data_IF_529425158708
#
_entry.id   IF_529425158708
#
_cell.length_a   1.000
_cell.length_b   1.000
_cell.length_c   1.000
_cell.angle_alpha   90.00
_cell.angle_beta   90.00
_cell.angle_gamma   90.00
#
_symmetry.space_group_name_H-M   'P 1'
#
loop_
_entity.id
_entity.type
_entity.pdbx_description
1 polymer ?
#
# COMPACT_ATOMS: atom_id res chain seq x y z
N UNK A 1 26.43 -28.42 -7.21
CA UNK A 1 27.45 -28.51 -8.29
C UNK A 1 27.81 -26.88 -7.95
N UNK A 2 28.52 -26.57 -8.61
CA UNK A 2 29.60 -25.20 -8.11
C UNK A 2 29.30 -24.95 -9.03
N UNK A 3 29.27 -23.61 -9.42
CA UNK A 3 29.75 -22.20 -10.28
C UNK A 3 29.78 -21.15 -9.43
N UNK A 4 30.64 -20.39 -9.37
CA UNK A 4 30.54 -18.87 -9.27
C UNK A 4 30.84 -19.27 -7.35
N UNK A 5 31.66 -19.86 -6.67
CA UNK A 5 32.48 -19.39 -5.77
C UNK A 5 32.76 -18.13 -4.04
N UNK A 6 31.57 -17.79 -4.60
CA UNK A 6 31.13 -16.71 -3.20
C UNK A 6 29.92 -18.11 -2.15
N UNK A 7 30.70 -18.14 -1.55
CA UNK A 7 30.67 -18.79 -0.01
C UNK A 7 29.79 -17.16 0.52
N UNK A 8 28.34 -17.05 0.70
CA UNK A 8 27.69 -16.88 1.13
C UNK A 8 27.91 -17.30 3.12
N UNK A 9 28.35 -16.70 3.64
CA UNK A 9 28.43 -16.64 5.28
C UNK A 9 27.22 -15.95 6.23
N UNK A 10 25.93 -17.19 5.73
CA UNK A 10 25.44 -16.93 6.79
C UNK A 10 25.78 -16.79 8.30
N UNK A 11 26.05 -15.26 8.60
CA UNK A 11 26.15 -14.94 9.84
C UNK A 11 24.33 -15.17 10.56
N UNK A 12 24.80 -16.36 11.12
CA UNK A 12 23.64 -16.66 11.82
C UNK A 12 23.30 -15.99 13.05
N UNK A 13 22.50 -14.56 12.61
CA UNK A 13 22.23 -13.37 13.83
C UNK A 13 22.18 -14.29 15.47
N UNK A 14 23.12 -14.80 15.93
CA UNK A 14 22.43 -15.21 17.30
C UNK A 14 22.71 -14.12 18.03
N UNK A 15 22.52 -12.58 18.36
CA UNK A 15 22.22 -11.92 19.04
C UNK A 15 20.59 -11.74 19.15
N UNK A 16 20.06 -11.71 20.85
CA UNK A 16 18.94 -11.53 20.49
C UNK A 16 18.50 -10.15 20.21
N UNK A 17 18.00 -9.68 19.15
CA UNK A 17 17.46 -8.39 18.61
C UNK A 17 16.60 -7.82 19.72
N UNK A 18 16.93 -6.94 20.29
CA UNK A 18 16.00 -6.17 20.83
C UNK A 18 14.90 -5.78 20.14
N UNK A 19 13.59 -6.32 20.49
CA UNK A 19 12.59 -5.92 20.04
C UNK A 19 12.08 -4.59 20.81
N UNK A 20 11.31 -3.13 19.99
CA UNK A 20 10.68 -1.99 20.46
C UNK A 20 9.50 -1.78 19.95
N UNK A 21 8.44 -1.50 20.20
CA UNK A 21 7.10 -1.47 20.19
C UNK A 21 6.89 0.45 20.28
N UNK A 22 6.14 0.84 19.31
CA UNK A 22 6.44 1.99 18.74
C UNK A 22 5.35 2.96 19.69
N UNK A 23 5.99 4.53 19.78
CA UNK A 23 5.01 5.48 20.50
C UNK A 23 4.76 6.62 19.82
N UNK A 24 3.36 7.02 20.28
CA UNK A 24 2.79 8.03 19.57
C UNK A 24 3.73 9.41 19.06
N UNK A 25 4.48 10.05 19.34
CA UNK A 25 5.19 11.02 19.23
C UNK A 25 6.46 10.65 18.38
N UNK A 26 6.56 11.32 17.13
CA UNK A 26 7.81 10.63 16.69
C UNK A 26 9.36 11.38 16.65
N UNK A 27 8.95 12.15 17.37
CA UNK A 27 10.46 13.21 17.62
C UNK A 27 11.08 12.67 18.90
N UNK A 28 10.10 12.48 20.21
CA UNK A 28 10.61 12.25 21.37
C UNK A 28 11.27 10.63 21.39
N UNK A 29 10.09 9.48 20.40
CA UNK A 29 10.50 8.49 20.28
C UNK A 29 12.08 8.37 19.62
N UNK A 30 12.20 9.00 18.47
CA UNK A 30 13.44 8.56 17.70
C UNK A 30 14.23 8.95 18.45
N UNK A 31 14.56 9.98 18.88
CA UNK A 31 16.17 10.99 19.68
C UNK A 31 15.77 9.88 21.37
N UNK A 32 14.72 9.63 21.88
CA UNK A 32 15.23 9.02 23.16
C UNK A 32 15.07 7.31 23.10
N UNK A 33 14.90 6.84 22.39
CA UNK A 33 14.27 5.57 22.39
C UNK A 33 15.19 4.90 21.14
N UNK A 34 15.35 5.36 19.85
CA UNK A 34 15.93 4.59 18.89
C UNK A 34 17.18 5.11 18.63
N UNK A 35 17.60 6.15 18.16
CA UNK A 35 19.19 6.99 18.61
C UNK A 35 19.91 6.17 19.85
N UNK A 36 20.02 6.40 21.07
CA UNK A 36 20.71 5.59 21.67
C UNK A 36 21.07 3.88 21.91
N UNK A 37 19.92 3.37 21.25
CA UNK A 37 19.73 1.64 21.21
C UNK A 37 20.15 1.49 19.70
N UNK A 38 20.41 1.90 18.80
CA UNK A 38 20.86 2.11 17.73
C UNK A 38 22.92 2.00 17.84
N UNK A 39 22.96 3.06 18.35
CA UNK A 39 24.24 3.48 19.07
C UNK A 39 25.06 2.11 19.52
N UNK A 40 24.15 1.56 20.54
CA UNK A 40 24.20 0.39 21.86
C UNK A 40 24.42 -0.65 20.72
N UNK A 41 23.23 -1.31 20.11
CA UNK A 41 23.23 -2.69 19.79
C UNK A 41 23.76 -2.42 17.89
N UNK A 42 24.31 -1.07 17.37
CA UNK A 42 24.31 -1.63 15.90
C UNK A 42 22.93 -2.02 14.96
N UNK A 43 22.13 -2.69 15.03
CA UNK A 43 20.96 -3.18 15.04
C UNK A 43 19.99 -3.35 15.55
N UNK A 44 18.24 -2.69 15.60
CA UNK A 44 16.93 -2.72 16.11
C UNK A 44 16.22 -3.61 14.91
N UNK A 45 15.61 -4.43 15.64
CA UNK A 45 14.32 -4.56 15.50
C UNK A 45 12.76 -4.49 15.54
N UNK A 46 11.94 -3.79 14.72
CA UNK A 46 10.63 -3.41 15.23
C UNK A 46 9.33 -4.24 14.74
N UNK A 47 8.88 -4.64 16.11
CA UNK A 47 8.20 -6.07 16.58
C UNK A 47 6.88 -5.70 15.96
N UNK A 48 6.19 -4.44 15.64
CA UNK A 48 5.14 -3.82 15.11
C UNK A 48 5.33 -2.50 14.22
N UNK A 49 6.06 -2.96 13.07
CA UNK A 49 6.26 -1.90 11.95
C UNK A 49 4.80 -1.35 11.43
N UNK A 50 3.54 -2.25 11.50
CA UNK A 50 2.24 -2.21 10.97
C UNK A 50 1.63 -1.08 11.89
N UNK A 51 2.27 -0.76 13.34
CA UNK A 51 2.33 0.62 13.72
C UNK A 51 2.56 1.75 13.48
N UNK A 52 2.11 2.70 12.43
CA UNK A 52 1.82 3.21 11.65
C UNK A 52 2.95 4.66 12.62
N UNK A 53 3.94 4.70 12.18
CA UNK A 53 4.32 6.43 12.83
C UNK A 53 3.85 7.23 12.34
N UNK A 54 2.51 7.86 13.19
CA UNK A 54 1.64 8.41 12.67
C UNK A 54 1.95 9.06 11.79
N UNK A 55 0.83 9.42 10.31
CA UNK A 55 0.82 10.71 10.12
C UNK A 55 0.42 11.97 10.57
N UNK A 56 0.52 11.54 12.19
CA UNK A 56 0.06 12.83 12.71
C UNK A 56 0.99 14.35 13.32
N UNK A 57 1.19 14.94 12.96
CA UNK A 57 1.69 15.98 13.17
C UNK A 57 3.02 16.05 12.23
N UNK A 58 3.40 15.59 11.12
CA UNK A 58 4.20 16.00 10.19
C UNK A 58 3.52 16.95 9.09
N UNK A 59 4.01 17.94 8.71
CA UNK A 59 4.15 18.89 7.80
C UNK A 59 3.63 18.88 6.44
N UNK A 60 2.71 19.20 5.57
CA UNK A 60 1.70 18.61 4.39
C UNK A 60 2.85 18.51 3.18
N UNK A 61 3.86 19.25 3.73
CA UNK A 61 4.93 19.54 2.71
C UNK A 61 6.04 18.08 2.69
N UNK A 62 6.51 17.55 3.68
CA UNK A 62 7.40 16.95 4.31
C UNK A 62 6.51 15.11 4.07
N UNK A 63 4.80 15.61 3.58
CA UNK A 63 4.11 14.15 3.59
C UNK A 63 4.24 14.32 2.25
N UNK A 64 3.98 14.86 1.22
CA UNK A 64 4.17 14.99 -0.23
C UNK A 64 5.50 14.23 -0.55
N UNK A 65 6.36 15.07 0.18
CA UNK A 65 8.16 14.78 -0.74
C UNK A 65 7.84 12.87 0.39
N UNK A 66 7.65 12.60 1.21
CA UNK A 66 7.78 11.51 1.85
C UNK A 66 7.14 10.32 0.62
N UNK A 67 5.91 10.84 0.09
CA UNK A 67 5.27 9.82 -0.59
C UNK A 67 5.76 10.03 -2.05
N UNK A 68 6.42 11.04 -2.10
CA UNK A 68 7.09 11.45 -3.48
C UNK A 68 8.77 10.29 -3.86
N UNK A 69 9.11 10.48 -2.47
CA UNK A 69 10.56 9.46 -2.72
C UNK A 69 10.10 8.14 -2.89
N UNK A 70 9.03 8.11 -1.75
CA UNK A 70 8.77 5.98 -1.55
C UNK A 70 7.89 6.18 -2.89
N UNK A 71 7.28 6.50 -3.45
CA UNK A 71 6.98 6.26 -4.74
C UNK A 71 7.55 5.78 -6.05
N UNK A 72 9.04 6.57 -5.66
CA UNK A 72 10.02 6.42 -6.75
C UNK A 72 11.15 5.22 -6.42
N UNK A 73 11.09 4.94 -5.16
CA UNK A 73 11.60 4.26 -4.48
C UNK A 73 11.21 2.59 -4.78
N UNK A 74 10.09 2.47 -4.40
CA UNK A 74 9.11 1.36 -4.66
C UNK A 74 9.00 1.01 -5.54
N UNK A 75 9.47 0.00 -6.63
CA UNK A 75 9.63 -0.34 -8.17
C UNK A 75 9.04 -1.62 -7.88
N UNK A 76 8.41 -2.07 -9.25
CA UNK A 76 8.35 -3.77 -9.19
C UNK A 76 9.15 -4.25 -9.80
N UNK A 77 9.69 -5.23 -9.49
CA UNK A 77 10.48 -6.35 -10.26
C UNK A 77 10.75 -6.48 -11.76
N UNK A 78 12.17 -6.35 -12.26
CA UNK A 78 12.22 -6.56 -14.19
C UNK A 78 11.22 -7.46 -14.43
N UNK A 79 10.60 -8.61 -14.03
CA UNK A 79 9.43 -9.06 -14.43
C UNK A 79 8.53 -8.76 -14.86
N UNK A 80 8.05 -8.33 -13.77
CA UNK A 80 6.97 -7.84 -13.06
C UNK A 80 6.91 -6.61 -14.15
N UNK A 81 7.52 -5.31 -14.37
CA UNK A 81 7.43 -4.05 -15.32
C UNK A 81 7.64 -5.06 -17.00
N UNK A 82 8.21 -6.21 -17.00
CA UNK A 82 8.02 -6.61 -18.19
C UNK A 82 6.56 -6.87 -18.81
N UNK A 83 5.80 -8.29 -17.64
CA UNK A 83 4.97 -8.54 -17.65
C UNK A 83 3.93 -7.43 -18.02
N UNK A 84 3.83 -6.40 -16.84
CA UNK A 84 2.92 -5.42 -16.95
C UNK A 84 3.21 -4.49 -18.56
N UNK A 85 4.01 -4.24 -19.15
CA UNK A 85 4.36 -3.55 -20.22
C UNK A 85 3.94 -4.51 -21.41
N UNK A 86 3.71 -5.88 -21.77
CA UNK A 86 3.85 -6.16 -22.39
C UNK A 86 2.25 -6.83 -22.41
N UNK A 87 1.05 -6.54 -21.14
CA UNK A 87 0.08 -6.49 -21.38
C UNK A 87 -0.86 -5.23 -21.64
N UNK A 88 0.38 -4.01 -21.19
CA UNK A 88 -0.48 -2.72 -21.47
C UNK A 88 -0.31 -2.82 -23.33
N UNK A 89 0.69 -2.80 -23.60
CA UNK A 89 0.73 -3.02 -25.23
C UNK A 89 -0.11 -3.81 -25.61
N UNK A 90 -0.55 -4.95 -25.39
CA UNK A 90 -1.71 -5.56 -25.65
C UNK A 90 -2.74 -4.78 -25.91
N UNK A 91 -3.43 -4.26 -24.69
CA UNK A 91 -4.82 -3.23 -24.39
C UNK A 91 -4.60 -2.31 -25.45
N UNK A 92 -3.64 -1.70 -25.51
CA UNK A 92 -3.52 -0.52 -26.55
C UNK A 92 -3.86 -1.08 -27.97
N UNK A 93 -3.12 -1.83 -28.29
CA UNK A 93 -3.18 -2.58 -29.84
C UNK A 93 -4.63 -2.95 -30.13
N UNK A 94 -5.61 -3.03 -29.31
CA UNK A 94 -6.97 -3.94 -29.08
C UNK A 94 -8.15 -2.37 -29.17
N UNK A 95 -7.35 -1.13 -29.14
CA UNK A 95 -8.19 0.12 -28.72
C UNK A 95 -7.86 0.77 -27.40
N UNK A 96 -8.80 2.15 -27.82
CA UNK A 96 -8.82 2.49 -26.42
C UNK A 96 -9.27 2.08 -25.81
N UNK A 97 -8.63 1.80 -24.03
CA UNK A 97 -9.46 1.18 -22.94
C UNK A 97 -9.53 1.63 -21.42
N UNK A 98 -10.18 1.47 -20.55
CA UNK A 98 -10.16 2.12 -19.01
C UNK A 98 -9.84 1.30 -18.38
N UNK A 99 -9.04 1.43 -17.11
CA UNK A 99 -9.16 0.48 -16.22
C UNK A 99 -9.65 0.43 -14.66
N UNK A 100 -10.48 -0.34 -14.31
CA UNK A 100 -11.55 0.06 -12.90
C UNK A 100 -10.53 -0.55 -12.14
N UNK A 101 -10.03 0.05 -10.77
CA UNK A 101 -10.02 -1.00 -9.74
C UNK A 101 -10.89 -1.28 -8.55
N UNK A 102 -11.55 -2.35 -8.43
CA UNK A 102 -12.52 -2.34 -7.98
C UNK A 102 -12.07 -2.91 -6.16
N UNK A 103 -12.39 -2.31 -5.46
CA UNK A 103 -11.77 -2.90 -3.91
C UNK A 103 -13.12 -3.07 -3.25
N UNK A 104 -13.82 -4.00 -3.58
CA UNK A 104 -14.83 -4.53 -2.93
C UNK A 104 -14.41 -5.37 -1.36
N UNK A 105 -13.29 -5.17 -0.66
CA UNK A 105 -12.97 -6.59 0.17
C UNK A 105 -13.71 -5.83 1.40
N UNK A 106 -14.04 -6.69 2.58
CA UNK A 106 -15.29 -7.06 3.23
C UNK A 106 -14.40 -6.68 4.34
N UNK A 107 -13.02 -6.15 4.38
CA UNK A 107 -12.26 -5.76 5.34
C UNK A 107 -12.57 -4.05 5.60
N UNK A 108 -13.14 -3.58 4.83
CA UNK A 108 -13.62 -1.92 4.51
C UNK A 108 -14.56 -2.34 5.14
N UNK A 109 -15.75 -3.53 5.40
CA UNK A 109 -17.06 -3.26 6.69
C UNK A 109 -16.68 -4.25 7.53
N UNK A 110 -16.05 -4.74 8.13
CA UNK A 110 -16.23 -6.33 8.65
C UNK A 110 -14.89 -6.32 10.29
N UNK A 111 -14.20 -5.58 10.28
CA UNK A 111 -12.99 -5.48 11.39
C UNK A 111 -13.55 -5.21 12.70
N UNK A 112 -14.26 -5.68 13.94
CA UNK A 112 -14.14 -4.55 14.96
C UNK A 112 -12.97 -3.85 15.78
N UNK A 113 -12.01 -4.51 15.34
CA UNK A 113 -10.69 -4.14 15.81
C UNK A 113 -9.74 -3.29 15.40
N UNK A 114 -10.44 -2.42 14.80
CA UNK A 114 -10.04 -0.92 13.55
C UNK A 114 -10.40 0.18 14.56
N UNK A 115 -9.50 1.03 14.65
CA UNK A 115 -9.45 2.36 15.55
C UNK A 115 -11.22 2.85 15.13
N UNK A 116 -11.90 2.82 14.07
CA UNK A 116 -12.86 3.41 14.50
C UNK A 116 -13.98 2.34 14.28
N UNK A 117 -14.92 2.05 15.45
CA UNK A 117 -15.78 1.02 15.82
C UNK A 117 -17.29 1.32 15.18
N UNK A 118 -17.61 2.81 15.01
CA UNK A 118 -18.80 2.72 14.07
C UNK A 118 -18.36 3.09 12.66
N UNK A 119 -18.42 2.39 11.97
CA UNK A 119 -18.71 2.73 10.24
C UNK A 119 -20.50 2.64 10.34
N UNK A 120 -20.96 4.13 10.28
CA UNK A 120 -22.08 4.64 9.36
C UNK A 120 -21.52 4.81 8.20
N UNK A 121 -22.01 3.88 7.33
CA UNK A 121 -22.10 3.85 5.66
C UNK A 121 -22.90 5.21 5.27
N UNK A 122 -24.30 5.18 5.96
CA UNK A 122 -24.70 6.89 5.17
C UNK A 122 -23.46 7.93 5.48
N UNK A 123 -23.18 7.98 6.37
CA UNK A 123 -22.36 9.22 7.18
C UNK A 123 -21.18 9.13 6.26
N UNK A 124 -20.92 8.10 6.32
CA UNK A 124 -19.22 8.21 5.16
C UNK A 124 -19.57 8.46 3.79
N UNK A 125 -20.93 7.98 2.99
CA UNK A 125 -20.92 8.29 1.37
C UNK A 125 -21.66 9.46 1.75
N UNK A 126 -21.93 10.39 2.61
CA UNK A 126 -22.68 11.75 2.67
C UNK A 126 -21.47 12.40 2.50
N UNK A 127 -19.71 11.95 3.15
CA UNK A 127 -18.28 12.81 3.01
C UNK A 127 -18.03 12.04 2.16
N UNK A 128 -18.07 11.46 0.89
CA UNK A 128 -17.58 11.02 -0.04
C UNK A 128 -16.23 10.41 0.31
N UNK A 129 -16.41 9.04 1.21
CA UNK A 129 -15.60 8.50 1.58
C UNK A 129 -15.93 6.79 1.47
N UNK A 130 -16.83 6.40 0.78
CA UNK A 130 -17.62 5.05 0.02
C UNK A 130 -17.00 4.79 -0.95
N UNK A 131 -16.74 3.91 -1.39
CA UNK A 131 -16.58 3.04 -2.92
C UNK A 131 -17.64 3.57 -3.65
N UNK A 132 -18.08 4.09 -5.04
CA UNK A 132 -18.63 4.13 -5.45
C UNK A 132 -19.38 2.70 -6.39
N UNK A 133 -20.99 2.68 -5.94
CA UNK A 133 -21.77 1.21 -6.16
C UNK A 133 -21.42 1.05 -7.82
N UNK A 134 -21.64 -0.36 -8.42
CA UNK A 134 -21.74 0.03 -9.83
C UNK A 134 -22.57 0.94 -10.99
N UNK A 135 -23.85 0.89 -10.07
CA UNK A 135 -24.71 1.98 -10.84
C UNK A 135 -24.14 3.47 -10.67
N UNK A 136 -23.36 4.03 -9.80
CA UNK A 136 -22.78 5.21 -9.77
C UNK A 136 -21.36 5.64 -10.42
N UNK A 137 -20.30 4.12 -10.71
CA UNK A 137 -19.52 3.80 -11.30
C UNK A 137 -19.92 3.79 -12.90
N UNK A 138 -20.85 3.38 -13.45
CA UNK A 138 -21.38 2.87 -14.75
C UNK A 138 -21.85 4.80 -15.10
N UNK A 139 -22.60 5.72 -14.10
CA UNK A 139 -23.04 7.24 -14.26
C UNK A 139 -22.08 7.89 -14.43
N UNK A 140 -21.19 7.58 -13.67
CA UNK A 140 -19.50 8.46 -13.65
C UNK A 140 -18.64 8.30 -15.19
N UNK A 141 -18.52 6.75 -15.57
CA UNK A 141 -18.60 6.92 -16.69
C UNK A 141 -18.94 7.76 -17.81
N UNK A 142 -20.32 7.30 -18.22
CA UNK A 142 -21.14 8.14 -18.91
C UNK A 142 -20.97 9.86 -18.66
N UNK A 143 -20.71 10.51 -17.92
CA UNK A 143 -20.51 11.47 -17.43
C UNK A 143 -19.21 12.12 -17.83
N UNK A 144 -18.26 11.39 -17.85
CA UNK A 144 -17.18 11.41 -18.18
C UNK A 144 -16.83 11.09 -20.01
N UNK A 145 -18.17 11.04 -20.60
CA UNK A 145 -18.18 10.78 -22.07
C UNK A 145 -17.70 9.94 -22.23
N UNK A 146 -16.69 8.61 -21.45
CA UNK A 146 -16.81 7.24 -21.94
C UNK A 146 -17.58 6.53 -22.56
N UNK A 147 -17.18 6.10 -24.32
CA UNK A 147 -17.91 5.66 -25.17
C UNK A 147 -18.17 4.39 -24.14
N UNK A 148 -19.45 3.71 -24.60
CA UNK A 148 -20.19 2.37 -23.85
C UNK A 148 -19.65 1.52 -24.76
N UNK A 149 -18.29 1.55 -26.04
CA UNK A 149 -17.75 0.71 -27.03
C UNK A 149 -16.57 0.77 -26.25
N UNK A 150 -16.05 1.40 -25.26
CA UNK A 150 -14.80 1.20 -24.84
C UNK A 150 -14.52 -0.27 -23.74
N UNK A 151 -13.45 -0.86 -24.12
CA UNK A 151 -12.75 -1.33 -23.04
C UNK A 151 -12.62 -1.51 -21.78
N UNK A 152 -13.45 -2.06 -21.13
CA UNK A 152 -12.88 -2.12 -19.50
C UNK A 152 -12.29 -2.75 -19.38
N UNK A 153 -11.51 -3.00 -18.76
CA UNK A 153 -10.59 -4.11 -18.14
C UNK A 153 -10.77 -3.64 -16.30
N UNK A 154 -11.01 -4.81 -15.79
CA UNK A 154 -10.98 -4.45 -13.87
C UNK A 154 -9.98 -5.25 -13.54
N UNK A 155 -9.27 -4.80 -12.74
CA UNK A 155 -7.98 -4.89 -10.99
C UNK A 155 -9.29 -5.28 -10.15
N UNK A 156 -9.43 -6.36 -9.27
CA UNK A 156 -10.05 -6.49 -8.44
C UNK A 156 -9.72 -7.59 -7.45
N UNK A 157 -9.89 -7.83 -5.64
CA UNK A 157 -9.70 -8.91 -5.59
C UNK A 157 -10.72 -10.22 -5.77
N UNK A 158 -10.35 -11.40 -4.88
CA UNK A 158 -11.97 -12.01 -5.08
C UNK A 158 -13.32 -11.63 -4.62
N UNK A 159 -13.78 -11.47 -5.70
CA UNK A 159 -15.58 -10.44 -4.98
C UNK A 159 -16.46 -11.45 -4.69
N UNK A 160 -16.36 -12.75 -5.09
CA UNK A 160 -17.19 -13.71 -5.86
C UNK A 160 -16.60 -15.12 -5.00
N UNK A 161 -16.78 -15.76 -4.64
CA UNK A 161 -16.06 -17.27 -4.62
C UNK A 161 -17.43 -17.94 -5.61
N UNK A 162 -16.55 -18.60 -6.71
CA UNK A 162 -17.63 -19.09 -7.33
C UNK A 162 -16.91 -20.70 -7.42
#
# INVERSE_FOLDING_TARGET
MTENGIKYKYVECQKKIKSLEPILDLHTYSTLKVVPRLQKYGVIHFTKSDSRLANNGIPLELQKLRCRVNYRALKFTPKIEETGKKIVEFLRRNGPFVVLHLRYEMDIYAYPWWKQKEIDSVKKRKMGECPLTPEETALTLRALDIDPAMQIYIAAGNIYEV
#
